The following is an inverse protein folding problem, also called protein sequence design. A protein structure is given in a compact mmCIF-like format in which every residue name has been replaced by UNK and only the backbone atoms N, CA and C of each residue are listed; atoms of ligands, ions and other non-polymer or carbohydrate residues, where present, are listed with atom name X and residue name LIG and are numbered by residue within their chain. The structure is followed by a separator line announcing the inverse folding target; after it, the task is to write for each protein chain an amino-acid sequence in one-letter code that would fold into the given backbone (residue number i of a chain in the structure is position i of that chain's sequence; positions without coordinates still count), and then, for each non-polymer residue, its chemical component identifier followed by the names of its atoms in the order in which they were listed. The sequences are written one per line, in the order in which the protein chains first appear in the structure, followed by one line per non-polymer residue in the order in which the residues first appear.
data_IF_959318830776
#
_entry.id   IF_959318830776
#
_cell.length_a   1.000
_cell.length_b   1.000
_cell.length_c   1.000
_cell.angle_alpha   90.00
_cell.angle_beta   90.00
_cell.angle_gamma   90.00
#
_symmetry.space_group_name_H-M   'P 1'
#
loop_
_entity.id
_entity.type
_entity.pdbx_description
1 polymer ?
#
# COMPACT_ATOMS: atom_id res chain seq x y z
N UNK A 1 31.16 -1.57 28.73
CA UNK A 1 31.55 -0.41 27.32
C UNK A 1 30.18 0.30 27.61
N UNK A 2 29.77 1.10 28.54
CA UNK A 2 28.54 2.25 28.33
C UNK A 2 28.06 2.53 26.82
N UNK A 3 27.25 1.90 25.98
CA UNK A 3 26.94 2.22 24.59
C UNK A 3 26.21 3.84 24.86
N UNK A 4 27.01 4.76 24.55
CA UNK A 4 26.36 5.72 24.14
C UNK A 4 24.88 5.66 23.13
N UNK A 5 23.93 6.19 23.79
CA UNK A 5 22.58 6.25 22.94
C UNK A 5 22.90 7.43 22.02
N UNK A 6 23.51 6.69 20.56
CA UNK A 6 23.29 7.28 19.55
C UNK A 6 22.02 8.11 18.81
N UNK A 7 21.83 9.01 19.40
CA UNK A 7 20.63 9.75 18.68
C UNK A 7 21.01 10.13 16.95
N UNK A 8 20.65 8.88 16.68
CA UNK A 8 20.32 8.60 15.50
C UNK A 8 19.24 10.34 14.58
N UNK A 9 20.16 11.03 14.00
CA UNK A 9 19.20 12.21 13.09
C UNK A 9 18.88 11.42 11.76
N UNK A 10 17.32 11.90 11.83
CA UNK A 10 16.69 11.25 10.24
C UNK A 10 16.03 12.79 10.00
N UNK A 11 16.16 12.96 9.01
CA UNK A 11 15.74 14.02 8.36
C UNK A 11 15.89 16.07 9.23
N UNK A 12 17.24 15.60 9.87
CA UNK A 12 17.90 16.93 10.83
C UNK A 12 16.80 16.81 12.03
N UNK A 13 15.71 15.98 12.47
CA UNK A 13 15.17 15.62 13.79
C UNK A 13 16.07 14.27 14.62
N UNK A 14 15.96 14.28 15.54
CA UNK A 14 16.46 13.17 16.61
C UNK A 14 15.39 12.25 16.21
N UNK A 15 16.07 11.19 16.69
CA UNK A 15 14.96 10.04 16.70
C UNK A 15 14.43 10.10 18.31
N UNK A 16 15.07 10.78 19.20
CA UNK A 16 13.92 11.16 20.61
C UNK A 16 12.87 11.75 20.29
N UNK A 17 13.02 13.05 18.99
CA UNK A 17 11.86 13.55 19.05
C UNK A 17 11.23 12.54 17.92
N UNK A 18 11.24 12.51 16.70
CA UNK A 18 10.08 11.08 16.23
C UNK A 18 9.74 10.30 16.74
N UNK A 19 9.81 9.96 18.36
CA UNK A 19 9.25 8.66 19.32
C UNK A 19 8.20 9.54 19.94
N UNK A 20 8.74 10.64 19.74
CA UNK A 20 7.23 11.49 20.34
C UNK A 20 6.35 11.59 19.84
N UNK A 21 6.40 11.70 18.00
CA UNK A 21 5.65 11.94 17.20
C UNK A 21 5.13 10.64 16.72
N UNK A 22 5.31 9.57 16.47
CA UNK A 22 4.92 7.85 16.64
C UNK A 22 6.42 7.16 17.32
N UNK A 23 5.94 6.63 18.31
CA UNK A 23 6.51 5.40 18.67
C UNK A 23 6.69 4.24 17.47
N UNK A 24 8.06 4.19 17.54
CA UNK A 24 8.44 2.56 16.59
C UNK A 24 9.31 1.91 18.40
N UNK A 25 9.23 0.25 17.96
CA UNK A 25 10.02 -0.42 18.71
C UNK A 25 10.86 -0.92 17.65
N UNK A 26 11.89 -1.11 18.54
CA UNK A 26 13.52 -1.46 18.50
C UNK A 26 14.05 -2.70 18.19
N UNK A 27 14.55 -2.57 16.97
CA UNK A 27 15.36 -4.11 17.07
C UNK A 27 16.83 -4.17 16.09
N UNK A 28 16.97 -5.07 16.30
CA UNK A 28 18.55 -5.60 15.43
C UNK A 28 18.20 -6.67 14.07
N UNK A 29 19.36 -5.73 12.98
CA UNK A 29 18.60 -6.49 11.79
C UNK A 29 20.14 -6.68 11.31
N UNK A 30 20.27 -7.73 10.11
CA UNK A 30 22.06 -8.23 9.78
C UNK A 30 21.74 -7.23 8.22
N UNK A 31 22.82 -6.34 8.37
CA UNK A 31 23.38 -5.56 7.17
C UNK A 31 24.24 -6.16 6.12
N UNK A 32 24.21 -6.38 4.92
CA UNK A 32 24.94 -7.09 4.14
C UNK A 32 25.67 -5.33 3.07
N UNK A 33 26.91 -5.44 3.98
CA UNK A 33 27.56 -4.07 2.95
C UNK A 33 27.77 -4.54 1.62
N UNK A 34 27.82 -5.55 1.25
CA UNK A 34 27.78 -5.65 -0.67
C UNK A 34 27.11 -5.49 -1.40
N UNK A 35 25.55 -6.03 -0.46
CA UNK A 35 24.43 -5.93 -1.52
C UNK A 35 23.30 -4.47 -1.24
N UNK A 36 24.21 -3.87 0.13
CA UNK A 36 22.97 -2.84 1.02
C UNK A 36 21.78 -3.43 1.13
N UNK A 37 21.66 -4.49 1.64
CA UNK A 37 20.18 -5.26 1.91
C UNK A 37 20.55 -5.28 3.32
N UNK A 38 19.26 -5.58 3.75
CA UNK A 38 18.90 -5.82 5.67
C UNK A 38 18.13 -7.11 5.71
N UNK A 39 18.47 -8.20 6.33
CA UNK A 39 17.47 -8.88 6.88
C UNK A 39 17.06 -8.78 8.33
N UNK A 40 16.00 -9.36 8.42
CA UNK A 40 15.61 -9.51 10.14
C UNK A 40 15.96 -10.68 11.03
N UNK A 41 16.85 -11.48 10.25
CA UNK A 41 17.52 -13.18 10.51
C UNK A 41 18.51 -13.41 9.75
N UNK A 42 19.26 -14.32 10.01
CA UNK A 42 19.77 -15.23 8.75
C UNK A 42 19.97 -16.68 8.94
N UNK A 43 18.68 -17.30 9.07
CA UNK A 43 18.73 -18.92 8.88
C UNK A 43 18.25 -19.15 7.68
N UNK A 44 18.05 -18.30 6.77
CA UNK A 44 18.14 -18.84 5.42
C UNK A 44 18.83 -18.62 4.29
N UNK A 45 19.78 -17.60 4.78
CA UNK A 45 20.88 -16.73 3.87
C UNK A 45 22.30 -17.92 3.72
N UNK A 46 22.88 -18.29 2.78
CA UNK A 46 23.98 -18.80 2.36
C UNK A 46 25.00 -18.62 3.27
N UNK A 47 26.18 -19.32 3.67
CA UNK A 47 27.22 -18.97 4.32
C UNK A 47 28.02 -17.78 4.30
N UNK A 48 28.12 -17.83 3.07
CA UNK A 48 29.36 -16.98 2.71
C UNK A 48 28.69 -15.15 2.43
N UNK A 49 27.36 -15.05 3.03
CA UNK A 49 26.22 -13.98 2.91
C UNK A 49 26.26 -13.61 4.42
N UNK A 50 26.07 -15.09 5.33
CA UNK A 50 26.16 -15.15 6.63
C UNK A 50 27.32 -14.05 6.98
N UNK A 51 28.84 -14.74 6.81
CA UNK A 51 29.96 -14.53 7.34
C UNK A 51 30.34 -13.08 7.00
N UNK A 52 29.34 -12.17 6.19
CA UNK A 52 29.97 -10.76 6.25
C UNK A 52 29.00 -9.89 6.81
N UNK A 53 27.88 -9.70 7.12
CA UNK A 53 26.54 -9.04 7.87
C UNK A 53 27.51 -8.42 8.92
N UNK A 54 26.72 -7.52 9.38
CA UNK A 54 27.27 -6.11 10.23
C UNK A 54 25.48 -6.17 11.15
N UNK A 55 25.63 -6.03 12.06
CA UNK A 55 24.52 -5.72 13.02
C UNK A 55 24.45 -4.59 12.81
N UNK A 56 23.13 -4.14 12.75
CA UNK A 56 22.81 -2.30 12.97
C UNK A 56 21.33 -2.52 13.56
N UNK A 57 21.19 -1.57 14.34
CA UNK A 57 19.94 -0.74 14.96
C UNK A 57 19.08 -1.09 13.87
N UNK A 58 17.69 -0.72 13.85
CA UNK A 58 16.76 -1.15 13.51
C UNK A 58 15.60 -0.32 14.06
N UNK A 59 14.24 0.03 13.56
CA UNK A 59 12.94 0.77 13.75
C UNK A 59 12.46 -0.70 13.50
N UNK A 60 11.42 -1.13 13.78
CA UNK A 60 9.90 -2.23 13.39
C UNK A 60 8.89 -1.11 12.84
N UNK A 61 8.38 -1.48 11.68
CA UNK A 61 7.43 -1.14 11.08
C UNK A 61 6.16 -1.67 12.32
N UNK A 62 5.23 -1.49 12.54
CA UNK A 62 3.78 -1.26 12.98
C UNK A 62 3.49 -3.02 12.43
N UNK A 63 3.14 -2.61 11.17
CA UNK A 63 2.99 -4.09 10.66
C UNK A 63 3.77 -5.48 10.99
N UNK A 64 4.93 -5.33 11.80
CA UNK A 64 5.66 -6.12 11.72
C UNK A 64 6.25 -6.54 9.96
N UNK A 65 6.02 -5.94 9.10
CA UNK A 65 6.16 -6.85 7.37
C UNK A 65 7.55 -6.10 7.16
N UNK A 66 7.86 -4.91 7.77
CA UNK A 66 8.95 -4.20 7.48
C UNK A 66 10.14 -3.36 8.31
N UNK A 67 11.12 -2.85 8.29
CA UNK A 67 11.86 -2.55 9.47
C UNK A 67 13.18 -1.62 8.85
N UNK A 68 13.29 -0.39 9.62
CA UNK A 68 13.81 0.84 9.18
C UNK A 68 15.62 0.69 9.48
N UNK A 69 16.28 1.31 8.51
CA UNK A 69 17.57 1.80 9.58
C UNK A 69 17.71 2.88 8.69
N UNK A 70 17.78 3.71 9.84
CA UNK A 70 18.64 5.61 9.55
C UNK A 70 20.05 5.56 9.48
N UNK A 71 20.42 5.95 8.29
CA UNK A 71 21.74 6.12 7.42
C UNK A 71 21.72 7.48 7.08
N UNK A 72 22.68 7.87 7.42
CA UNK A 72 22.96 9.48 6.44
C UNK A 72 22.00 10.64 6.63
N UNK A 73 21.36 10.50 7.82
CA UNK A 73 20.15 11.74 7.88
C UNK A 73 18.78 11.32 7.22
N UNK A 74 18.88 10.41 6.52
CA UNK A 74 17.91 9.04 5.57
C UNK A 74 17.46 7.73 6.27
N UNK A 75 15.89 7.64 5.79
CA UNK A 75 15.05 6.14 6.15
C UNK A 75 15.61 5.67 4.99
N UNK A 76 15.95 4.34 4.98
CA UNK A 76 15.52 2.91 4.44
C UNK A 76 14.82 2.01 5.26
N UNK A 77 14.22 1.19 4.35
CA UNK A 77 12.96 0.79 4.35
C UNK A 77 13.36 -0.62 4.09
N UNK A 78 12.79 -2.16 4.48
CA UNK A 78 13.15 -3.16 4.29
C UNK A 78 12.30 -4.07 4.49
N UNK A 79 11.67 -4.95 3.64
CA UNK A 79 10.56 -5.64 3.07
C UNK A 79 10.94 -6.78 2.98
N UNK A 80 10.14 -7.84 3.43
CA UNK A 80 10.85 -9.69 3.13
C UNK A 80 11.66 -10.18 4.23
N UNK A 81 11.29 -10.82 4.47
CA UNK A 81 12.22 -11.89 5.56
C UNK A 81 12.10 -11.36 6.78
N UNK A 82 11.11 -11.00 7.29
CA UNK A 82 10.50 -9.92 8.44
C UNK A 82 9.70 -11.38 9.10
N UNK A 83 10.04 -10.83 10.88
CA UNK A 83 9.56 -12.19 11.90
C UNK A 83 8.24 -11.43 12.72
N UNK A 84 7.36 -12.65 12.50
CA UNK A 84 7.20 -13.57 12.80
C UNK A 84 7.15 -14.07 11.16
N UNK A 85 7.97 -15.37 11.04
CA UNK A 85 7.87 -15.50 10.04
C UNK A 85 6.92 -17.07 10.13
N UNK A 86 5.61 -17.31 9.21
CA UNK A 86 4.93 -18.05 9.48
C UNK A 86 4.49 -19.16 8.61
N UNK A 87 4.76 -20.18 8.52
CA UNK A 87 4.64 -21.43 7.33
C UNK A 87 2.96 -21.11 7.16
N UNK A 88 2.19 -19.82 7.51
CA UNK A 88 0.77 -19.85 6.98
C UNK A 88 0.44 -18.38 6.36
N UNK A 89 0.13 -18.35 5.30
CA UNK A 89 -0.63 -17.53 4.21
C UNK A 89 -1.54 -17.01 4.60
N UNK A 90 -1.59 -15.76 4.37
CA UNK A 90 -2.91 -14.61 4.65
C UNK A 90 -3.69 -14.44 3.89
N UNK A 91 -4.90 -14.88 3.40
CA UNK A 91 -5.16 -14.63 2.35
C UNK A 91 -5.26 -13.00 1.48
N UNK A 92 -5.27 -12.41 2.63
CA UNK A 92 -5.52 -10.85 2.32
C UNK A 92 -4.00 -10.00 1.75
N UNK A 93 -3.08 -11.20 1.39
CA UNK A 93 -1.78 -10.49 0.73
C UNK A 93 -1.62 -11.37 -0.28
N UNK A 94 -2.70 -11.68 -1.57
CA UNK A 94 -2.42 -12.16 -2.55
C UNK A 94 -1.77 -13.54 -2.50
N UNK A 95 -2.09 -14.62 -1.27
CA UNK A 95 -1.37 -15.70 -1.46
C UNK A 95 0.11 -15.55 -0.94
N UNK A 96 0.52 -14.48 -0.89
CA UNK A 96 2.08 -14.54 -0.02
C UNK A 96 1.74 -14.82 1.31
N UNK A 97 3.15 -15.76 1.30
CA UNK A 97 3.55 -16.07 3.17
C UNK A 97 3.76 -14.97 3.98
N UNK A 98 3.18 -14.87 5.11
CA UNK A 98 3.42 -13.80 6.05
C UNK A 98 4.94 -13.78 6.20
N UNK A 99 5.91 -12.74 6.12
CA UNK A 99 7.00 -12.40 6.18
C UNK A 99 8.16 -12.19 4.92
N UNK A 100 7.27 -13.66 3.82
CA UNK A 100 8.27 -13.54 2.30
C UNK A 100 7.69 -12.82 1.70
N UNK A 101 8.84 -12.39 0.56
CA UNK A 101 8.36 -11.09 -0.96
C UNK A 101 8.70 -12.15 -1.50
N UNK A 102 7.39 -12.86 -2.89
CA UNK A 102 8.22 -13.48 -3.74
C UNK A 102 8.71 -12.48 -4.70
N UNK A 103 9.61 -13.02 -5.52
CA UNK A 103 10.06 -11.68 -6.64
C UNK A 103 9.44 -11.57 -7.44
N UNK A 104 8.52 -11.99 -8.04
CA UNK A 104 7.61 -11.32 -9.41
C UNK A 104 7.15 -10.02 -8.58
N UNK A 105 6.64 -9.96 -7.24
CA UNK A 105 5.85 -8.80 -6.22
C UNK A 105 7.28 -8.03 -6.07
N UNK A 106 8.27 -8.50 -5.33
CA UNK A 106 9.52 -7.62 -4.96
C UNK A 106 10.07 -6.68 -6.70
N UNK A 107 10.33 -7.93 -7.86
CA UNK A 107 10.64 -6.97 -9.05
C UNK A 107 9.73 -6.02 -9.28
N UNK A 108 8.51 -5.94 -9.25
CA UNK A 108 7.30 -5.19 -9.99
C UNK A 108 7.03 -4.47 -9.12
N UNK A 109 7.20 -4.30 -7.81
CA UNK A 109 7.69 -2.90 -6.73
C UNK A 109 8.93 -2.04 -7.06
N UNK A 110 10.11 -2.86 -7.26
CA UNK A 110 11.03 -2.17 -7.37
C UNK A 110 11.07 -1.61 -9.24
N UNK A 111 10.72 -2.06 -10.10
CA UNK A 111 10.76 -1.35 -11.19
C UNK A 111 9.37 -0.41 -11.15
N UNK A 112 8.45 -0.69 -11.09
CA UNK A 112 7.29 0.93 -10.63
C UNK A 112 7.80 1.70 -10.31
N UNK A 113 8.39 1.40 -8.74
CA UNK A 113 8.73 2.70 -7.82
C UNK A 113 9.89 3.56 -8.78
N UNK A 114 11.09 2.93 -9.24
CA UNK A 114 12.30 3.44 -10.40
C UNK A 114 11.46 3.91 -11.10
N UNK A 115 10.44 3.14 -12.14
CA UNK A 115 9.97 4.23 -13.09
C UNK A 115 9.22 5.24 -12.63
N UNK A 116 8.83 5.52 -11.81
CA UNK A 116 7.75 6.66 -11.03
C UNK A 116 9.09 7.69 -10.87
N UNK A 117 9.87 7.25 -10.56
CA UNK A 117 11.06 8.34 -9.53
C UNK A 117 11.77 9.02 -10.88
N UNK A 118 11.94 7.89 -11.94
CA UNK A 118 12.66 8.40 -13.43
C UNK A 118 11.95 9.82 -13.70
N UNK A 119 10.45 9.87 -13.26
CA UNK A 119 9.47 10.83 -13.38
C UNK A 119 8.86 11.74 -12.67
N UNK A 120 9.85 12.26 -11.38
CA UNK A 120 9.02 12.81 -10.62
C UNK A 120 9.16 12.10 -9.35
N UNK A 121 8.63 11.42 -8.94
CA UNK A 121 8.45 10.52 -7.91
C UNK A 121 10.14 10.59 -7.06
N UNK A 122 9.74 10.50 -5.64
CA UNK A 122 10.60 10.52 -4.55
C UNK A 122 11.08 9.01 -4.26
N UNK A 123 10.79 7.94 -4.24
CA UNK A 123 10.85 7.09 -3.63
C UNK A 123 11.79 5.99 -4.89
N UNK A 124 12.59 5.13 -4.40
CA UNK A 124 13.23 4.44 -5.47
C UNK A 124 13.24 3.16 -4.55
N UNK A 125 13.62 1.80 -5.00
CA UNK A 125 13.51 0.32 -4.51
C UNK A 125 14.12 -0.13 -5.17
N UNK A 126 14.85 -1.48 -5.24
CA UNK A 126 15.77 -2.13 -4.98
C UNK A 126 15.14 -3.75 -4.58
N UNK A 127 14.77 -4.70 -5.41
CA UNK A 127 14.84 -6.08 -5.07
C UNK A 127 16.38 -7.30 -5.29
N UNK A 128 16.44 -7.78 -3.83
CA UNK A 128 17.27 -8.89 -4.35
C UNK A 128 16.66 -10.16 -3.72
N UNK A 129 17.63 -11.04 -5.06
CA UNK A 129 16.58 -12.48 -4.72
C UNK A 129 18.05 -13.02 -3.91
N UNK A 130 17.10 -14.23 -3.13
CA UNK A 130 17.80 -14.23 -1.32
C UNK A 130 17.99 -15.98 -1.73
N UNK A 131 17.01 -16.65 -2.40
CA UNK A 131 16.53 -17.94 -2.56
C UNK A 131 15.51 -18.64 -2.76
N UNK A 132 15.25 -19.48 -2.65
CA UNK A 132 13.93 -20.80 -3.78
C UNK A 132 13.67 -21.09 -2.09
N UNK A 133 12.19 -22.02 -2.09
CA UNK A 133 11.49 -22.24 -1.26
C UNK A 133 10.57 -23.38 -1.98
N UNK A 134 9.91 -24.48 -1.42
CA UNK A 134 9.08 -25.27 -1.48
C UNK A 134 8.11 -24.89 -1.14
N UNK A 135 6.72 -24.48 -2.11
CA UNK A 135 5.20 -23.89 -1.83
C UNK A 135 4.10 -25.71 -1.54
N UNK A 136 4.17 -25.78 -0.67
CA UNK A 136 2.97 -26.99 -0.43
C UNK A 136 1.66 -26.89 0.09
N UNK A 137 0.45 -26.85 -1.17
CA UNK A 137 -0.81 -26.76 -1.18
C UNK A 137 -1.43 -27.89 0.12
N UNK A 138 -1.99 -27.81 1.13
CA UNK A 138 -2.61 -28.98 2.04
C UNK A 138 -4.00 -28.50 2.26
N UNK A 139 -4.69 -28.70 1.67
CA UNK A 139 -6.32 -28.37 1.62
C UNK A 139 -5.94 -26.98 1.60
N UNK A 140 -6.53 -25.93 2.38
CA UNK A 140 -6.64 -24.48 2.38
C UNK A 140 -5.51 -23.95 3.05
N UNK A 141 -4.69 -24.54 3.50
CA UNK A 141 -3.10 -24.54 4.41
C UNK A 141 -2.07 -23.94 3.22
N UNK A 142 -0.88 -23.64 3.56
CA UNK A 142 0.53 -23.54 2.58
C UNK A 142 1.52 -23.43 3.11
N UNK A 143 2.12 -24.24 3.29
CA UNK A 143 3.69 -24.08 3.85
C UNK A 143 4.21 -23.66 2.97
N UNK A 144 5.66 -23.34 3.59
CA UNK A 144 6.79 -22.63 2.78
C UNK A 144 7.90 -23.05 3.67
N UNK A 145 8.78 -23.45 3.13
CA UNK A 145 10.19 -24.30 3.43
C UNK A 145 11.36 -24.03 2.54
N UNK A 146 12.06 -23.82 3.19
CA UNK A 146 13.55 -23.67 2.03
C UNK A 146 13.41 -24.88 1.27
N UNK A 147 14.41 -25.16 0.60
CA UNK A 147 14.93 -25.68 -1.01
C UNK A 147 15.25 -27.37 0.21
N UNK A 148 14.73 -28.00 1.03
CA UNK A 148 15.28 -29.27 1.74
C UNK A 148 14.13 -30.11 1.63
N UNK A 149 12.92 -30.18 0.97
CA UNK A 149 11.65 -31.03 0.51
C UNK A 149 11.74 -31.12 -1.06
N UNK A 150 11.49 -32.24 -1.42
CA UNK A 150 11.34 -32.70 -3.05
C UNK A 150 9.88 -32.69 -3.05
N UNK A 151 8.62 -31.84 -2.16
CA UNK A 151 7.46 -32.20 -2.52
C UNK A 151 6.77 -30.62 -2.52
N UNK A 152 6.60 -29.98 -3.74
CA UNK A 152 5.85 -28.83 -3.68
C UNK A 152 6.33 -27.99 -4.93
N UNK A 153 5.21 -26.94 -5.46
CA UNK A 153 5.53 -25.41 -6.20
C UNK A 153 6.96 -25.13 -5.80
N UNK A 154 7.82 -24.86 -6.57
CA UNK A 154 9.34 -23.96 -6.48
C UNK A 154 9.12 -22.74 -6.52
N UNK A 155 9.28 -21.78 -5.36
CA UNK A 155 8.91 -20.24 -5.60
C UNK A 155 10.15 -19.63 -5.52
N UNK A 156 10.29 -18.59 -6.03
CA UNK A 156 11.66 -17.48 -5.39
C UNK A 156 11.06 -16.09 -4.55
N UNK A 157 12.05 -16.36 -3.50
CA UNK A 157 11.44 -15.01 -2.47
C UNK A 157 13.06 -14.20 -2.58
N UNK A 158 12.84 -12.80 -1.70
CA UNK A 158 14.03 -12.26 -1.83
C UNK A 158 13.62 -10.72 -0.52
N UNK A 159 14.51 -10.07 -0.46
CA UNK A 159 13.84 -9.12 0.28
C UNK A 159 14.02 -7.67 -1.04
N UNK A 160 13.39 -6.47 -0.47
CA UNK A 160 13.47 -5.56 -1.26
C UNK A 160 13.68 -4.43 -0.26
N UNK A 161 14.91 -3.15 -0.75
CA UNK A 161 14.78 -1.66 -0.03
C UNK A 161 13.77 -0.55 -0.65
N UNK A 162 13.51 0.03 0.13
CA UNK A 162 12.65 1.56 -0.31
C UNK A 162 13.54 2.24 0.24
N UNK A 163 13.87 3.43 -0.37
CA UNK A 163 14.33 5.29 -0.07
C UNK A 163 14.12 6.26 -0.91
N UNK A 164 14.14 7.32 -0.26
CA UNK A 164 14.23 8.10 -1.08
C UNK A 164 13.81 9.72 -0.35
N UNK A 165 14.18 11.06 -1.00
CA UNK A 165 13.99 12.11 -0.33
C UNK A 165 12.59 12.50 0.49
N UNK A 166 12.77 12.39 1.92
CA UNK A 166 11.60 13.44 2.62
C UNK A 166 10.55 11.89 2.52
N UNK A 167 11.23 10.87 2.47
CA UNK A 167 10.28 9.44 2.52
C UNK A 167 10.15 8.85 3.81
N UNK A 168 9.39 8.66 4.56
CA UNK A 168 8.52 8.61 6.16
C UNK A 168 7.21 7.43 5.99
N UNK A 169 7.84 6.15 5.53
CA UNK A 169 6.57 5.35 5.58
C UNK A 169 6.14 4.71 7.08
N UNK A 170 6.89 5.37 7.54
CA UNK A 170 6.46 4.94 9.08
C UNK A 170 5.41 5.98 9.45
N UNK A 171 4.86 6.82 8.73
CA UNK A 171 3.60 7.34 9.03
C UNK A 171 2.68 7.27 7.96
N UNK A 172 1.62 6.89 8.29
CA UNK A 172 0.69 6.71 6.71
C UNK A 172 -0.28 8.03 6.93
N UNK A 173 -0.77 8.57 5.95
CA UNK A 173 -1.84 9.42 5.94
C UNK A 173 -3.16 9.43 6.99
N UNK A 174 -3.31 8.43 6.78
CA UNK A 174 -4.77 7.77 7.45
C UNK A 174 -4.55 7.98 9.24
N UNK A 175 -3.33 8.15 9.41
CA UNK A 175 -3.07 8.33 11.07
C UNK A 175 -2.81 10.22 11.62
N UNK A 176 -4.21 10.36 11.47
CA UNK A 176 -4.62 11.78 11.50
C UNK A 176 -4.04 12.41 12.69
N UNK A 177 -3.84 11.74 13.81
CA UNK A 177 -3.18 12.56 14.91
C UNK A 177 -2.16 12.10 14.95
N UNK A 178 -1.41 11.44 14.44
CA UNK A 178 0.05 11.56 14.45
C UNK A 178 0.67 12.44 13.50
N UNK A 179 -0.36 12.41 11.82
CA UNK A 179 -0.14 13.52 10.85
C UNK A 179 0.26 14.60 11.41
N UNK A 180 -0.52 15.31 12.24
CA UNK A 180 -1.01 17.06 13.40
C UNK A 180 0.42 16.94 14.07
N UNK A 181 1.28 15.84 15.11
CA UNK A 181 1.82 15.89 15.76
C UNK A 181 3.16 16.05 14.42
N UNK A 182 3.23 15.15 13.69
CA UNK A 182 4.10 15.67 12.24
C UNK A 182 4.19 16.96 12.27
N UNK A 183 3.26 17.38 11.83
CA UNK A 183 3.26 18.88 11.62
C UNK A 183 3.57 19.86 12.52
N UNK A 184 3.17 19.30 13.90
CA UNK A 184 4.12 20.24 15.25
C UNK A 184 5.81 20.38 15.02
N UNK A 185 6.25 18.90 14.98
CA UNK A 185 7.70 18.80 14.75
C UNK A 185 8.17 19.51 13.78
N UNK A 186 7.68 19.64 12.97
CA UNK A 186 7.97 19.96 11.50
C UNK A 186 7.93 22.00 11.37
N UNK A 187 6.97 22.76 12.37
CA UNK A 187 6.80 23.66 12.59
C UNK A 187 6.02 24.14 11.38
N UNK A 188 4.66 23.10 10.84
CA UNK A 188 3.85 23.73 9.84
C UNK A 188 2.71 23.53 9.96
N UNK A 189 1.60 24.30 9.94
CA UNK A 189 0.59 24.17 9.44
C UNK A 189 -0.58 22.31 8.96
N UNK A 190 -0.92 21.92 10.00
CA UNK A 190 -1.50 20.49 9.98
C UNK A 190 -2.49 20.72 8.42
N UNK A 191 -2.93 21.37 8.12
CA UNK A 191 -4.01 21.57 6.76
C UNK A 191 -3.22 21.68 5.50
N UNK A 192 -1.23 23.09 5.85
CA UNK A 192 -1.04 22.92 5.30
C UNK A 192 0.06 21.54 4.72
N UNK A 193 0.64 20.49 5.76
CA UNK A 193 1.00 19.41 5.51
C UNK A 193 0.14 18.73 4.84
N UNK A 194 -1.25 18.28 4.77
CA UNK A 194 -2.36 17.47 3.75
C UNK A 194 -2.21 18.15 2.59
N UNK A 195 -2.27 19.42 2.35
CA UNK A 195 -2.31 20.05 0.90
C UNK A 195 -1.61 19.35 0.45
N UNK A 196 -0.28 20.19 1.28
CA UNK A 196 0.93 19.40 0.11
C UNK A 196 1.32 18.02 -0.24
N UNK A 197 1.08 17.05 0.92
CA UNK A 197 0.68 15.80 0.51
C UNK A 197 -0.04 15.01 -0.33
N UNK A 198 -1.36 15.62 -0.16
CA UNK A 198 -2.47 15.80 -1.66
C UNK A 198 -2.44 16.03 -2.97
N UNK A 199 -1.48 16.86 -2.84
CA UNK A 199 -0.74 17.65 -4.18
C UNK A 199 0.41 16.52 -4.46
N UNK A 200 1.21 16.54 -3.92
CA UNK A 200 2.14 15.25 -4.05
C UNK A 200 2.17 13.96 -4.63
N UNK A 201 1.02 13.26 -3.87
CA UNK A 201 0.06 12.34 -4.53
C UNK A 201 -0.54 12.28 -5.56
N UNK A 202 -1.39 13.13 -6.00
CA UNK A 202 -1.71 13.57 -6.66
C UNK A 202 -1.11 13.77 -8.30
N UNK A 203 0.06 14.27 -8.27
CA UNK A 203 1.03 14.24 -9.30
C UNK A 203 1.89 12.56 -9.53
N UNK A 204 2.12 12.18 -8.31
CA UNK A 204 2.76 10.90 -8.36
C UNK A 204 1.71 10.06 -9.09
N UNK A 205 0.26 9.92 -8.66
CA UNK A 205 -0.54 8.64 -8.84
C UNK A 205 -0.77 9.32 -10.58
N UNK A 206 -0.42 10.38 -11.16
CA UNK A 206 -0.85 10.85 -12.44
C UNK A 206 0.41 10.13 -13.15
N UNK A 207 1.23 10.32 -12.68
CA UNK A 207 2.69 9.71 -13.35
C UNK A 207 2.81 8.19 -13.43
N UNK A 208 2.23 7.90 -12.65
CA UNK A 208 2.04 6.12 -12.46
C UNK A 208 0.72 5.46 -13.24
N UNK A 209 -0.17 6.59 -13.15
CA UNK A 209 -1.05 6.45 -14.60
C UNK A 209 -0.58 6.74 -16.20
N UNK A 210 -0.08 7.99 -16.39
CA UNK A 210 0.64 8.08 -17.57
C UNK A 210 2.05 6.89 -17.87
N UNK A 211 2.09 6.32 -17.02
CA UNK A 211 3.42 5.52 -17.30
C UNK A 211 2.36 3.70 -17.98
N UNK A 212 1.33 3.99 -17.62
CA UNK A 212 0.13 2.73 -17.67
C UNK A 212 0.62 1.97 -16.69
N UNK A 213 0.95 2.37 -15.33
CA UNK A 213 0.89 1.25 -14.61
C UNK A 213 -0.11 1.71 -12.88
N UNK A 214 -1.20 0.91 -12.74
CA UNK A 214 -2.32 0.89 -12.31
C UNK A 214 -1.62 0.10 -11.15
N UNK A 215 -2.16 0.68 -9.74
CA UNK A 215 -1.31 0.55 -8.09
C UNK A 215 -2.45 -0.81 -7.33
N UNK A 216 -4.06 -0.16 -8.08
CA UNK A 216 -4.92 -0.93 -7.82
C UNK A 216 -5.18 -1.76 -6.15
N UNK A 217 -4.58 -1.14 -5.36
CA UNK A 217 -4.79 -1.09 -3.85
C UNK A 217 -4.46 0.26 -2.73
N UNK A 218 -4.88 1.35 -3.85
CA UNK A 218 -4.40 2.62 -3.23
C UNK A 218 -5.11 2.91 -2.13
N UNK A 219 -5.41 2.44 -1.21
CA UNK A 219 -5.64 2.55 0.51
C UNK A 219 -4.97 4.08 1.12
N UNK A 220 -5.47 4.57 2.20
CA UNK A 220 -4.45 5.57 2.69
C UNK A 220 -3.16 5.23 3.47
N UNK A 221 -3.83 3.83 4.03
CA UNK A 221 -2.23 2.85 4.59
C UNK A 221 -0.89 2.36 3.54
N UNK A 222 -1.31 3.06 2.31
CA UNK A 222 -0.20 2.80 0.82
C UNK A 222 0.61 4.16 0.63
N UNK A 223 -0.09 4.80 1.80
CA UNK A 223 0.69 6.36 1.47
C UNK A 223 1.27 7.28 2.35
N UNK A 224 2.32 7.69 2.63
CA UNK A 224 2.86 8.38 3.71
C UNK A 224 2.82 9.73 3.74
N UNK A 225 2.82 10.07 5.06
CA UNK A 225 2.53 11.46 5.51
C UNK A 225 2.84 12.81 4.81
N UNK A 226 3.98 12.79 3.39
CA UNK A 226 4.03 13.66 2.26
C UNK A 226 3.66 13.36 1.36
N UNK A 227 2.48 12.27 1.06
CA UNK A 227 1.92 11.67 -0.55
C UNK A 227 2.82 10.79 -1.39
N UNK A 228 4.22 10.54 -0.54
CA UNK A 228 5.06 9.22 -1.47
C UNK A 228 3.54 7.93 -1.45
N UNK A 229 3.51 7.15 -2.65
CA UNK A 229 2.37 5.99 -2.89
C UNK A 229 3.57 4.88 -2.72
N UNK A 230 3.26 3.81 -2.44
CA UNK A 230 4.37 2.52 -1.72
C UNK A 230 3.08 1.47 -2.26
N UNK A 231 4.08 0.23 -2.05
CA UNK A 231 3.50 -1.41 -2.07
C UNK A 231 3.13 -1.73 -3.46
N UNK A 232 3.43 -1.24 -4.48
CA UNK A 232 2.94 -1.49 -5.84
C UNK A 232 3.29 -3.05 -6.48
N UNK A 233 3.67 -4.31 -5.27
CA UNK A 233 3.25 -5.42 -5.36
C UNK A 233 2.41 -5.94 -6.40
N UNK A 234 1.22 -5.56 -6.69
CA UNK A 234 0.05 -5.85 -6.81
C UNK A 234 -0.45 -4.96 -8.16
N UNK A 235 0.69 -4.35 -8.68
CA UNK A 235 0.35 -3.65 -9.70
C UNK A 235 0.09 -3.93 -11.43
N UNK A 236 -0.85 -3.70 -11.71
CA UNK A 236 -1.13 -3.70 -13.27
C UNK A 236 -0.30 -2.80 -14.36
N UNK A 237 0.41 -3.21 -15.60
CA UNK A 237 0.49 -2.44 -16.24
C UNK A 237 0.01 -2.67 -17.38
N UNK A 238 -0.54 -1.47 -18.41
CA UNK A 238 -1.23 -1.50 -19.54
C UNK A 238 -0.82 -2.71 -20.52
N UNK A 239 0.31 -3.01 -20.70
CA UNK A 239 0.38 -4.32 -21.65
C UNK A 239 -0.08 -5.52 -21.19
N UNK A 240 -0.10 -6.01 -19.61
CA UNK A 240 -0.43 -6.55 -19.35
C UNK A 240 -2.28 -7.19 -19.44
N UNK A 241 -2.76 -6.22 -19.61
CA UNK A 241 -4.61 -5.88 -19.75
C UNK A 241 -4.79 -6.50 -20.93
N UNK A 242 -4.70 -7.02 -22.23
CA UNK A 242 -5.23 -7.55 -23.40
C UNK A 242 -4.93 -9.39 -22.78
N UNK A 243 -3.92 -9.82 -22.25
CA UNK A 243 -3.65 -10.93 -22.10
C UNK A 243 -4.28 -11.00 -21.02
N UNK A 244 -4.56 -10.37 -19.78
CA UNK A 244 -5.42 -10.60 -18.37
C UNK A 244 -6.88 -11.50 -19.49
N UNK A 245 -7.40 -10.03 -20.04
CA UNK A 245 -9.01 -10.21 -20.61
C UNK A 245 -9.00 -11.31 -21.59
N UNK A 246 -7.65 -11.91 -22.29
CA UNK A 246 -8.44 -13.46 -22.59
C UNK A 246 -8.15 -14.48 -21.86
N UNK A 247 -7.47 -14.01 -20.70
CA UNK A 247 -7.24 -15.37 -19.75
C UNK A 247 -8.51 -15.25 -18.76
N UNK A 248 -9.28 -14.29 -18.25
CA UNK A 248 -10.43 -13.78 -17.75
C UNK A 248 -11.69 -14.37 -18.45
N UNK A 249 -11.68 -13.64 -19.59
CA UNK A 249 -13.05 -14.32 -20.81
C UNK A 249 -13.06 -15.78 -20.24
N UNK A 250 -12.22 -16.32 -20.64
CA UNK A 250 -11.92 -17.83 -21.05
C UNK A 250 -12.26 -18.74 -19.54
N UNK A 251 -11.65 -18.20 -18.35
CA UNK A 251 -11.82 -18.62 -16.70
C UNK A 251 -12.85 -18.56 -15.48
N UNK A 252 -13.10 -16.45 -15.79
CA UNK A 252 -13.69 -16.21 -14.79
C UNK A 252 -15.23 -15.81 -15.75
N UNK A 253 -16.09 -16.33 -15.07
CA UNK A 253 -17.26 -15.28 -14.80
C UNK A 253 -17.84 -14.39 -14.29
N UNK A 254 -17.21 -13.31 -14.26
CA UNK A 254 -17.84 -12.26 -13.44
C UNK A 254 -18.09 -10.87 -14.47
N UNK A 255 -19.68 -9.90 -13.60
CA UNK A 255 -19.69 -9.32 -14.13
C UNK A 255 -18.33 -7.69 -14.11
N UNK A 256 -17.44 -7.83 -13.24
CA UNK A 256 -16.64 -7.36 -12.55
C UNK A 256 -15.50 -7.08 -14.38
N UNK A 257 -15.50 -8.11 -15.16
CA UNK A 257 -14.57 -8.56 -16.54
C UNK A 257 -15.18 -7.22 -17.25
N UNK A 258 -16.33 -6.74 -17.23
CA UNK A 258 -16.94 -5.48 -18.54
C UNK A 258 -15.88 -4.01 -17.92
N UNK A 259 -15.57 -4.32 -16.42
CA UNK A 259 -15.34 -2.58 -15.80
C UNK A 259 -13.63 -3.01 -15.96
N UNK A 260 -12.87 -4.31 -15.98
CA UNK A 260 -11.29 -4.25 -16.22
C UNK A 260 -10.56 -3.82 -17.61
N UNK A 261 -10.37 -2.34 -17.22
CA UNK A 261 -9.68 -1.50 -18.41
C UNK A 261 -9.06 -0.66 -17.92
N UNK A 262 -8.31 0.16 -18.42
CA UNK A 262 -7.34 1.26 -18.26
C UNK A 262 -8.11 2.15 -16.99
N UNK A 263 -9.45 2.68 -17.41
CA UNK A 263 -10.54 3.60 -17.26
C UNK A 263 -10.72 3.08 -16.38
N UNK A 264 -11.33 1.83 -15.83
CA UNK A 264 -11.98 1.33 -14.74
C UNK A 264 -10.82 0.80 -13.02
N UNK A 265 -9.70 0.38 -13.85
CA UNK A 265 -8.14 0.70 -12.79
C UNK A 265 -7.95 2.01 -12.24
N UNK A 266 -7.73 3.24 -13.78
CA UNK A 266 -7.41 4.52 -12.75
C UNK A 266 -8.80 4.96 -11.47
N UNK A 267 -10.03 4.61 -12.02
CA UNK A 267 -10.64 4.55 -10.85
C UNK A 267 -10.72 3.78 -9.90
N UNK A 268 -10.28 3.08 -9.73
CA UNK A 268 -10.40 1.96 -8.57
C UNK A 268 -9.27 2.44 -7.34
N UNK A 269 -8.32 3.51 -8.71
CA UNK A 269 -7.05 3.77 -7.48
C UNK A 269 -7.42 5.00 -6.75
N UNK A 270 -8.18 6.23 -7.51
CA UNK A 270 -9.24 7.06 -7.01
C UNK A 270 -9.95 6.64 -5.92
N UNK A 271 -10.79 5.89 -6.27
CA UNK A 271 -11.98 5.76 -5.48
C UNK A 271 -11.97 4.81 -4.43
N UNK A 272 -10.64 3.92 -4.30
CA UNK A 272 -10.29 3.28 -3.31
C UNK A 272 -9.65 3.92 -2.38
N UNK A 273 -8.90 4.82 -2.71
CA UNK A 273 -8.02 6.23 -1.80
C UNK A 273 -9.14 6.76 -1.12
N UNK A 274 -10.39 7.43 -1.92
CA UNK A 274 -11.14 8.52 -1.15
C UNK A 274 -12.49 8.20 -0.63
N UNK A 275 -12.93 6.92 -1.15
CA UNK A 275 -14.05 6.24 -0.71
C UNK A 275 -13.92 5.01 0.01
N UNK A 276 -12.27 4.29 -0.42
CA UNK A 276 -12.70 2.87 0.67
C UNK A 276 -13.56 1.65 -0.59
N UNK A 277 -13.08 0.73 0.37
CA UNK A 277 -13.48 -0.62 -0.44
C UNK A 277 -15.05 -0.75 -0.60
N UNK A 278 -15.74 0.10 -1.36
CA UNK A 278 -17.35 0.53 -1.48
C UNK A 278 -18.37 -0.87 -1.82
N UNK A 279 -17.48 -2.22 -2.59
CA UNK A 279 -17.87 -2.78 -2.91
C UNK A 279 -18.45 -4.11 -1.59
N UNK A 280 -17.09 -4.13 -1.22
CA UNK A 280 -16.94 -5.15 0.32
C UNK A 280 -17.91 -4.33 0.97
N UNK A 281 -18.36 -3.82 1.46
CA UNK A 281 -18.77 -2.33 2.46
C UNK A 281 -20.55 -3.05 2.04
N UNK A 282 -20.45 -3.12 0.55
CA UNK A 282 -22.14 -3.20 0.48
C UNK A 282 -22.44 -4.38 0.60
N UNK A 283 -21.20 -5.41 0.04
CA UNK A 283 -21.58 -7.12 0.31
C UNK A 283 -21.89 -7.13 1.89
N UNK A 284 -20.69 -5.96 2.41
CA UNK A 284 -21.12 -6.58 4.37
C UNK A 284 -22.62 -5.81 4.67
N UNK A 285 -22.89 -4.75 4.30
CA UNK A 285 -24.64 -4.22 4.72
C UNK A 285 -25.39 -5.50 4.18
N UNK A 286 -25.60 -5.96 3.05
CA UNK A 286 -26.01 -7.32 3.18
C UNK A 286 -26.49 -8.37 3.52
N UNK A 287 -24.76 -8.96 3.75
CA UNK A 287 -24.76 -9.98 4.14
C UNK A 287 -24.91 -10.48 6.04
N UNK A 288 -24.68 -8.75 6.38
CA UNK A 288 -25.03 -8.63 7.75
C UNK A 288 -26.02 -7.87 8.22
N UNK A 289 -26.89 -8.01 6.95
CA UNK A 289 -27.86 -6.85 6.95
C UNK A 289 -27.81 -5.49 7.68
N UNK A 290 -27.01 -5.35 7.65
CA UNK A 290 -26.71 -3.66 8.40
C UNK A 290 -27.13 -2.43 7.38
N UNK A 291 -27.49 -1.27 8.01
CA UNK A 291 -27.44 -0.01 7.57
C UNK A 291 -26.20 0.48 7.25
N UNK A 292 -25.68 1.84 6.32
CA UNK A 292 -24.14 1.82 6.57
C UNK A 292 -24.02 2.58 7.46
N UNK A 293 -24.70 3.03 8.21
CA UNK A 293 -24.45 3.84 9.63
C UNK A 293 -23.93 2.51 10.50
N UNK A 294 -24.77 1.35 10.79
CA UNK A 294 -24.41 0.46 11.66
C UNK A 294 -22.79 -0.35 11.25
N UNK A 295 -22.57 -0.20 10.23
CA UNK A 295 -21.52 -0.70 9.51
C UNK A 295 -20.95 -0.30 10.31
N UNK A 296 -20.73 0.87 9.59
CA UNK A 296 -19.54 1.83 9.77
C UNK A 296 -19.28 2.23 11.13
N UNK A 297 -19.99 1.98 12.43
CA UNK A 297 -20.05 1.99 14.04
C UNK A 297 -19.21 1.02 14.23
N UNK A 298 -19.94 -0.41 13.74
CA UNK A 298 -18.69 -1.61 14.11
C UNK A 298 -17.11 -1.65 13.31
N UNK A 299 -17.24 -1.22 11.97
CA UNK A 299 -16.17 -1.27 11.52
C UNK A 299 -14.87 -0.36 12.41
N UNK A 300 -15.61 0.57 12.74
CA UNK A 300 -14.79 2.20 13.22
C UNK A 300 -14.29 1.54 15.19
N UNK A 301 -15.61 0.62 15.83
CA UNK A 301 -15.04 -0.11 16.62
C UNK A 301 -14.03 -0.74 16.89
N UNK A 302 -14.14 -1.83 15.78
CA UNK A 302 -13.00 -3.04 15.68
C UNK A 302 -11.88 -2.60 15.16
N UNK A 303 -11.68 -1.40 14.40
CA UNK A 303 -10.52 -0.94 13.96
C UNK A 303 -9.59 -0.45 15.52
N UNK A 304 -10.43 0.94 16.50
CA UNK A 304 -10.27 0.70 17.54
C UNK A 304 -10.00 -0.48 18.82
N UNK A 305 -10.27 -1.16 18.51
CA UNK A 305 -10.20 -2.80 18.89
C UNK A 305 -9.86 -3.48 19.10
N UNK A 306 -9.15 -3.53 18.06
CA UNK A 306 -8.41 -4.62 17.20
C UNK A 306 -8.23 -6.22 17.88
N UNK A 307 -7.97 -5.98 18.18
CA UNK A 307 -7.26 -7.31 19.66
C UNK A 307 -8.40 -8.20 19.42
N UNK A 308 -9.72 -7.72 19.38
CA UNK A 308 -11.39 -8.22 19.88
C UNK A 308 -11.50 -8.98 18.73
N UNK A 309 -10.67 -8.70 17.47
CA UNK A 309 -11.36 -9.42 16.21
C UNK A 309 -10.39 -10.42 16.08
N UNK A 310 -9.24 -10.55 16.75
CA UNK A 310 -8.19 -11.71 16.72
C UNK A 310 -9.19 -12.94 16.60
N UNK A 311 -8.65 -13.89 15.75
CA UNK A 311 -9.50 -15.71 15.44
C UNK A 311 -10.62 -15.13 14.83
N UNK A 312 -11.38 -14.09 15.24
CA UNK A 312 -12.92 -14.53 14.43
C UNK A 312 -13.24 -13.74 13.52
N UNK A 313 -12.84 -14.37 11.77
CA UNK A 313 -13.59 -13.81 10.68
C UNK A 313 -14.49 -13.53 10.29
N UNK A 314 -15.27 -13.00 11.02
CA UNK A 314 -16.40 -11.75 10.52
C UNK A 314 -16.09 -10.04 11.29
N UNK A 315 -15.04 -10.73 12.50
CA UNK A 315 -14.76 -9.34 12.96
C UNK A 315 -13.55 -8.74 12.67
N UNK A 316 -12.44 -10.07 11.82
CA UNK A 316 -11.43 -9.40 11.61
C UNK A 316 -11.66 -9.20 9.51
N UNK A 317 -12.32 -8.92 9.32
CA UNK A 317 -13.10 -9.07 8.19
C UNK A 317 -13.89 -7.19 8.35
N UNK A 318 -14.16 -7.19 9.28
CA UNK A 318 -14.82 -5.99 9.84
C UNK A 318 -13.81 -4.85 10.00
N UNK A 319 -12.75 -4.82 10.89
CA UNK A 319 -11.89 -4.54 11.82
C UNK A 319 -10.39 -4.29 10.31
N UNK A 320 -10.89 -4.66 8.98
CA UNK A 320 -9.57 -4.54 8.15
C UNK A 320 -10.44 -4.01 6.44
N UNK A 321 -11.65 -3.27 7.01
CA UNK A 321 -12.06 -3.09 5.80
C UNK A 321 -11.67 -1.31 5.54
N UNK A 322 -11.04 -1.28 5.07
CA UNK A 322 -10.43 0.59 4.61
C UNK A 322 -12.18 0.92 3.96
N UNK A 323 -11.79 1.88 4.90
CA UNK A 323 -13.00 3.01 4.74
C UNK A 323 -12.60 4.79 4.08
N UNK A 324 -11.71 4.29 3.59
CA UNK A 324 -11.12 5.80 2.65
C UNK A 324 -10.49 6.45 3.59
N UNK A 325 -9.72 8.00 2.62
CA UNK A 325 -9.38 9.05 3.26
C UNK A 325 -10.54 9.87 3.51
N UNK A 326 -11.09 10.01 2.69
CA UNK A 326 -12.76 10.77 3.18
C UNK A 326 -12.99 11.18 4.54
N UNK A 327 -13.68 9.41 5.00
CA UNK A 327 -14.33 9.20 5.99
C UNK A 327 -13.05 9.10 7.12
N UNK A 328 -11.71 8.35 7.07
CA UNK A 328 -11.00 8.73 8.20
C UNK A 328 -10.48 9.68 8.82
N UNK A 329 -10.34 10.77 7.56
CA UNK A 329 -9.68 12.14 7.98
C UNK A 329 -10.33 13.24 7.01
N UNK A 330 -11.07 13.16 6.47
CA UNK A 330 -11.01 14.39 5.85
C UNK A 330 -12.55 14.87 6.61
N UNK A 331 -13.63 14.11 6.54
CA UNK A 331 -14.89 14.42 7.51
C UNK A 331 -14.29 14.97 8.75
N UNK A 332 -13.73 14.78 9.08
CA UNK A 332 -12.99 15.98 10.47
C UNK A 332 -13.20 17.46 10.49
N UNK A 333 -12.19 17.62 9.80
CA UNK A 333 -12.09 18.92 9.11
C UNK A 333 -13.15 19.92 8.74
N UNK A 334 -13.01 21.19 8.87
CA UNK A 334 -13.89 22.17 8.43
C UNK A 334 -14.45 21.92 6.90
N UNK A 335 -14.97 22.28 6.45
CA UNK A 335 -15.88 21.98 4.83
C UNK A 335 -14.69 22.96 3.78
N UNK A 336 -14.37 24.22 4.48
CA UNK A 336 -13.36 24.94 3.74
C UNK A 336 -11.93 23.96 3.62
N UNK A 337 -11.23 23.48 4.36
CA UNK A 337 -10.21 22.64 4.52
C UNK A 337 -10.53 21.40 3.99
N UNK A 338 -11.55 20.72 3.96
CA UNK A 338 -11.90 19.42 3.35
C UNK A 338 -11.32 20.16 1.54
N UNK A 339 -12.26 21.37 1.47
CA UNK A 339 -11.86 20.99 -0.50
C UNK A 339 -10.57 21.88 -0.41
N UNK A 340 -9.78 22.96 0.37
CA UNK A 340 -8.31 22.74 0.06
C UNK A 340 -7.80 21.84 -0.21
N UNK A 341 -7.68 20.59 0.29
CA UNK A 341 -7.18 19.57 0.36
C UNK A 341 -7.34 18.61 -0.83
N UNK A 342 -8.86 18.61 -1.18
CA UNK A 342 -9.13 18.40 -2.68
C UNK A 342 -8.90 18.88 -3.78
N UNK A 343 -8.99 19.95 -3.71
CA UNK A 343 -8.37 21.03 -4.48
C UNK A 343 -7.03 20.69 -5.14
N UNK A 344 -6.11 20.31 -4.11
CA UNK A 344 -4.80 20.07 -3.99
C UNK A 344 -4.62 18.74 -4.71
N UNK A 345 -5.24 18.10 -4.43
CA UNK A 345 -4.90 16.81 -5.02
C UNK A 345 -5.38 16.93 -7.01
N UNK A 346 -6.63 17.03 -7.13
CA UNK A 346 -7.16 17.69 -8.27
C UNK A 346 -6.36 18.42 -9.34
N UNK A 347 -5.49 19.54 -8.80
CA UNK A 347 -4.96 20.75 -9.03
C UNK A 347 -3.67 19.68 -9.93
N UNK A 348 -3.10 18.76 -9.20
CA UNK A 348 -2.01 17.54 -9.34
C UNK A 348 -1.97 16.72 -10.55
N UNK A 349 -3.46 16.14 -10.46
CA UNK A 349 -3.83 15.11 -10.88
C UNK A 349 -4.09 15.09 -12.31
N UNK A 350 -5.25 15.92 -12.01
CA UNK A 350 -5.57 16.18 -13.59
C UNK A 350 -5.12 17.29 -14.55
N UNK A 351 -5.46 17.37 -16.05
CA UNK A 351 -4.63 18.43 -16.90
C UNK A 351 -5.27 20.03 -16.82
N UNK A 352 -4.63 20.70 -17.05
CA UNK A 352 -4.84 21.95 -16.94
C UNK A 352 -5.93 22.66 -17.25
N UNK A 353 -6.34 21.68 -18.69
CA UNK A 353 -7.87 22.38 -19.13
C UNK A 353 -8.66 21.74 -18.98
N UNK A 354 -8.69 20.70 -18.27
CA UNK A 354 -10.11 20.06 -17.43
C UNK A 354 -10.49 20.27 -16.27
N UNK A 355 -9.35 20.90 -14.75
CA UNK A 355 -9.50 20.83 -13.23
C UNK A 355 -10.78 21.86 -13.12
N UNK A 356 -10.89 22.84 -13.69
CA UNK A 356 -11.68 23.86 -12.82
C UNK A 356 -13.03 23.48 -13.18
N UNK A 357 -13.61 23.07 -14.55
CA UNK A 357 -14.42 22.09 -14.70
C UNK A 357 -14.88 20.70 -14.04
N UNK A 358 -13.89 19.92 -13.55
CA UNK A 358 -14.04 18.91 -12.86
C UNK A 358 -14.18 19.54 -11.12
N UNK A 359 -12.95 20.45 -10.61
CA UNK A 359 -13.74 20.86 -9.50
C UNK A 359 -15.00 21.49 -9.64
N UNK A 360 -15.70 22.18 -10.09
CA UNK A 360 -17.06 22.72 -10.03
C UNK A 360 -18.30 21.36 -10.01
N UNK A 361 -18.17 20.33 -10.68
CA UNK A 361 -18.72 19.20 -10.30
C UNK A 361 -18.34 18.66 -9.09
N UNK A 362 -17.34 18.20 -8.99
CA UNK A 362 -16.76 17.55 -7.16
C UNK A 362 -17.41 18.39 -6.60
N UNK A 363 -17.33 19.91 -6.29
CA UNK A 363 -17.58 20.10 -5.18
C UNK A 363 -19.36 20.59 -5.01
N UNK A 364 -19.80 20.39 -6.32
CA UNK A 364 -21.16 20.64 -6.21
C UNK A 364 -22.48 18.76 -5.92
N UNK A 365 -21.41 18.21 -5.89
CA UNK A 365 -21.51 16.89 -5.31
C UNK A 365 -21.04 16.85 -4.06
N UNK A 366 -20.14 17.21 -3.28
CA UNK A 366 -20.02 17.08 -2.40
C UNK A 366 -20.51 18.18 -1.17
N UNK A 367 -20.89 19.04 -1.82
CA UNK A 367 -22.08 20.00 -0.61
C UNK A 367 -23.27 19.48 -0.90
N UNK A 368 -23.74 18.86 -1.75
CA UNK A 368 -24.98 17.83 -1.65
C UNK A 368 -25.26 16.54 -0.73
N UNK A 369 -24.13 15.79 -1.16
CA UNK A 369 -24.10 14.66 -0.41
C UNK A 369 -23.53 14.45 0.74
N UNK A 370 -22.91 15.87 0.85
CA UNK A 370 -21.75 15.64 2.14
C UNK A 370 -20.55 13.88 2.50
N UNK A 371 -20.76 13.73 1.16
CA UNK A 371 -19.72 12.13 0.91
C UNK A 371 -19.24 12.03 -0.08
N UNK A 372 -17.69 11.47 0.05
CA UNK A 372 -17.24 11.04 -1.69
C UNK A 372 -18.33 10.57 -1.86
N UNK A 373 -18.63 9.96 -3.44
CA UNK A 373 -19.50 9.11 -3.65
C UNK A 373 -18.79 8.65 -5.24
N UNK A 374 -19.42 8.00 -5.89
CA UNK A 374 -18.47 6.98 -6.90
C UNK A 374 -18.61 8.09 -8.13
N UNK A 375 -19.77 8.73 -8.29
CA UNK A 375 -19.81 9.91 -9.26
C UNK A 375 -18.14 11.36 -8.95
N UNK A 376 -18.08 11.60 -7.75
CA UNK A 376 -16.97 12.17 -7.84
C UNK A 376 -15.88 11.94 -8.44
N UNK A 377 -15.03 10.32 -8.39
CA UNK A 377 -14.24 9.73 -8.47
C UNK A 377 -14.45 9.66 -10.15
N UNK A 378 -15.33 9.72 -10.74
CA UNK A 378 -15.89 9.53 -12.27
C UNK A 378 -15.91 10.72 -12.71
N UNK A 379 -15.91 11.71 -12.02
CA UNK A 379 -15.35 12.99 -12.62
C UNK A 379 -14.05 13.70 -12.40
N UNK A 380 -13.31 12.82 -11.70
CA UNK A 380 -11.99 12.55 -12.11
C UNK A 380 -10.81 11.92 -13.12
N UNK A 381 -11.64 11.00 -13.59
CA UNK A 381 -11.15 10.03 -13.72
C UNK A 381 -11.58 10.12 -15.53
N UNK A 382 -13.06 10.43 -15.91
CA UNK A 382 -13.66 10.48 -17.00
C UNK A 382 -14.64 11.16 -17.31
N UNK A 383 -14.64 12.58 -16.83
CA UNK A 383 -15.52 13.38 -16.42
C UNK A 383 -17.05 13.39 -18.40
N UNK A 384 -16.33 12.74 -19.10
CA UNK A 384 -17.31 12.93 -20.35
C UNK A 384 -17.98 11.82 -20.45
N UNK A 385 -17.44 10.47 -19.76
CA UNK A 385 -18.63 9.51 -19.78
C UNK A 385 -18.43 8.98 -17.87
N UNK A 386 -18.98 9.29 -17.49
CA UNK A 386 -19.48 8.57 -16.10
C UNK A 386 -19.78 7.22 -16.18
N UNK A 387 -20.60 6.65 -16.89
CA UNK A 387 -21.09 5.34 -17.09
C UNK A 387 -20.32 4.04 -17.22
N UNK A 388 -19.20 4.92 -18.27
CA UNK A 388 -18.22 3.54 -17.96
C UNK A 388 -17.35 3.65 -16.48
N UNK A 389 -17.29 4.34 -16.06
CA UNK A 389 -16.83 4.92 -14.46
C UNK A 389 -17.94 4.52 -13.18
N UNK A 390 -18.38 3.10 -13.41
CA UNK A 390 -19.16 3.56 -11.89
C UNK A 390 -19.16 1.75 -11.70
N UNK A 391 -19.00 2.12 -10.17
CA UNK A 391 -18.66 0.43 -9.37
C UNK A 391 -17.49 0.22 -9.52
N UNK A 392 -16.52 0.21 -8.63
CA UNK A 392 -15.04 -0.54 -7.70
C UNK A 392 -14.98 -1.99 -8.72
N UNK A 393 -14.21 -2.11 -9.21
CA UNK A 393 -13.71 -3.40 -9.49
C UNK A 393 -13.18 -3.95 -8.04
N UNK A 394 -13.24 -5.25 -7.55
CA UNK A 394 -12.88 -5.35 -6.12
C UNK A 394 -11.86 -6.11 -5.97
N UNK A 395 -11.38 -5.80 -4.70
CA UNK A 395 -9.99 -6.23 -4.65
C UNK A 395 -9.92 -7.70 -4.63
N UNK A 396 -10.69 -8.82 -4.41
CA UNK A 396 -11.04 -10.53 -4.19
C UNK A 396 -10.61 -10.61 -6.24
N UNK A 397 -11.01 -9.78 -6.77
CA UNK A 397 -11.27 -9.62 -8.26
C UNK A 397 -9.59 -9.73 -9.16
N UNK A 398 -9.30 -8.53 -8.48
CA UNK A 398 -7.45 -7.78 -8.75
C UNK A 398 -6.65 -9.09 -7.79
N UNK A 399 -7.36 -9.77 -6.89
CA UNK A 399 -6.52 -10.69 -6.13
C UNK A 399 -6.24 -12.07 -6.96
N UNK A 400 -7.14 -12.46 -7.98
CA UNK A 400 -8.28 -13.39 -8.09
C UNK A 400 -6.94 -13.33 -9.69
N UNK A 401 -6.56 -12.30 -10.05
CA UNK A 401 -5.77 -12.19 -11.46
C UNK A 401 -4.53 -12.99 -11.47
N UNK A 402 -3.84 -12.87 -10.02
CA UNK A 402 -2.72 -13.30 -9.91
C UNK A 402 -2.35 -14.87 -9.72
N UNK A 403 -3.77 -15.60 -10.09
CA UNK A 403 -3.65 -16.97 -10.26
C UNK A 403 -3.55 -17.27 -11.72
N UNK A 404 -3.68 -16.13 -13.13
CA UNK A 404 -3.88 -16.11 -14.38
C UNK A 404 -2.37 -15.64 -14.75
N UNK A 405 -1.98 -16.46 -16.19
CA UNK A 405 -1.26 -15.51 -16.76
C UNK A 405 -1.67 -14.32 -17.66
N UNK A 406 -0.89 -13.33 -17.57
CA UNK A 406 0.43 -13.68 -17.45
C UNK A 406 1.13 -13.11 -16.09
N UNK A 407 0.55 -12.82 -15.07
CA UNK A 407 0.62 -12.79 -13.28
C UNK A 407 0.94 -13.88 -12.67
N UNK A 408 0.31 -14.84 -13.19
CA UNK A 408 0.60 -16.27 -12.49
C UNK A 408 2.14 -16.74 -12.90
N UNK A 409 3.05 -17.26 -12.23
CA UNK A 409 4.58 -17.76 -12.59
C UNK A 409 4.07 -19.05 -13.14
N UNK A 410 5.21 -19.33 -14.32
CA UNK A 410 5.39 -20.58 -15.22
C UNK A 410 5.95 -21.47 -13.90
N UNK A 411 5.48 -22.43 -13.54
CA UNK A 411 6.55 -23.67 -13.10
C UNK A 411 7.65 -23.72 -13.97
N UNK A 412 8.88 -23.20 -13.10
CA UNK A 412 10.72 -23.93 -13.55
C UNK A 412 10.22 -25.61 -14.24
N UNK A 413 10.57 -25.16 -15.76
CA UNK A 413 10.88 -26.43 -16.36
C UNK A 413 12.38 -27.48 -16.10
#
# INVERSE_FOLDING_TARGET
MTQEKEDFLLYGHHMTEWRHVRPLAQGIAYFDPKTKMAYSHIDYLVEDVRGRLLQKRTFESHSQRAYFIVENNELNEYKGLTLPYSDEIVPASGQQPRGLLLKEHGEREASALNDIAKNGGNVKAEYFDVGLASLKREGSKINVRPLTAEDGEIIRYGVLRRWGHDYIPFIRLDLFQIVRQLAIMKGVDHIELLSSALARFGRVLRTTHELGIYHCFTHPGNIDAHGNLIDYEHAIYSDEIPAINENISTKIKSEDVERFSEAGLRFRDIDVFFGGEREILRRCQECFKLSHEELMTKVRFLRENIELSVGIPVFELLAHLNIGFYEDTLKKLSIRDQRRIIEAFIDNYCSISERQGIKKKIFSVLDRAREWTEAISGFIVNPENLEACIRQIPSEFILGLWELPPLKLCPID
#
